data_IF_876958376603
#
_entry.id   IF_876958376603
#
_cell.length_a   1.000
_cell.length_b   1.000
_cell.length_c   1.000
_cell.angle_alpha   90.00
_cell.angle_beta   90.00
_cell.angle_gamma   90.00
#
_symmetry.space_group_name_H-M   'P 1'
#
loop_
_entity.id
_entity.type
_entity.pdbx_description
1 polymer ?
#
# COMPACT_ATOMS: atom_id res chain seq x y z
N UNK A 1 -0.72 -2.33 36.89
CA UNK A 1 0.24 -1.29 36.32
C UNK A 1 0.69 -1.37 34.80
N UNK A 2 -0.65 -0.63 34.54
CA UNK A 2 0.39 0.91 32.83
C UNK A 2 1.24 -0.06 32.09
N UNK A 3 1.08 -0.66 30.85
CA UNK A 3 0.45 0.10 30.13
C UNK A 3 1.34 1.66 29.22
N UNK A 4 2.65 1.24 28.84
CA UNK A 4 3.41 2.43 27.85
C UNK A 4 4.16 1.95 27.47
N UNK A 5 3.79 1.35 25.83
CA UNK A 5 4.38 1.63 25.27
C UNK A 5 4.26 0.75 23.23
N UNK A 6 3.04 1.60 22.90
CA UNK A 6 2.66 1.06 21.68
C UNK A 6 2.83 2.59 20.96
N UNK A 7 3.89 3.08 21.03
CA UNK A 7 3.93 4.54 20.16
C UNK A 7 3.73 3.57 19.10
N UNK A 8 3.15 4.05 17.71
CA UNK A 8 3.19 3.41 16.52
C UNK A 8 4.53 4.42 15.92
N UNK A 9 4.89 3.55 15.58
CA UNK A 9 6.16 4.04 14.25
C UNK A 9 5.60 4.63 13.02
N UNK A 10 5.39 5.97 12.87
CA UNK A 10 4.81 6.45 11.38
C UNK A 10 5.94 5.88 10.57
N UNK A 11 5.05 4.91 10.15
CA UNK A 11 5.85 4.62 8.71
C UNK A 11 6.69 5.77 7.69
N UNK A 12 7.91 6.20 7.59
CA UNK A 12 8.41 6.80 7.23
C UNK A 12 9.16 6.34 5.85
N UNK A 13 8.56 6.70 4.37
CA UNK A 13 9.10 6.67 3.55
C UNK A 13 9.95 7.66 3.10
N UNK A 14 11.05 7.48 2.34
CA UNK A 14 12.22 8.42 2.05
C UNK A 14 11.76 8.05 0.09
N UNK A 15 11.88 9.09 -0.91
CA UNK A 15 12.30 9.29 -1.66
C UNK A 15 13.06 10.16 -2.28
N UNK A 16 14.64 9.61 -2.68
CA UNK A 16 15.54 10.60 -3.29
C UNK A 16 15.87 10.63 -4.55
N UNK A 17 15.91 12.16 -5.30
CA UNK A 17 16.76 11.76 -7.01
C UNK A 17 18.20 12.02 -6.46
N UNK A 18 18.38 11.69 -7.71
CA UNK A 18 20.49 11.60 -7.99
C UNK A 18 20.71 12.98 -7.65
N UNK A 19 19.94 14.51 -7.61
CA UNK A 19 20.68 15.41 -7.59
C UNK A 19 20.74 15.48 -6.38
N UNK A 20 20.11 14.57 -4.79
CA UNK A 20 20.47 14.81 -3.46
C UNK A 20 21.22 14.04 -3.21
N UNK A 21 22.55 13.84 -4.26
CA UNK A 21 23.81 13.10 -4.34
C UNK A 21 24.49 12.74 -3.17
N UNK A 22 24.56 13.26 -2.18
CA UNK A 22 25.36 13.30 -0.83
C UNK A 22 24.41 12.54 0.16
N UNK A 23 22.98 12.78 0.19
CA UNK A 23 22.18 12.38 1.16
C UNK A 23 21.80 11.05 0.40
N UNK A 24 21.55 10.77 -0.45
CA UNK A 24 21.81 9.04 -1.30
C UNK A 24 22.74 8.71 -1.04
N UNK A 25 23.94 9.23 -1.23
CA UNK A 25 25.38 8.26 -0.80
C UNK A 25 24.83 7.57 -0.14
N UNK A 26 24.92 8.40 1.13
CA UNK A 26 25.05 7.78 2.81
C UNK A 26 24.31 6.85 2.96
N UNK A 27 22.94 6.69 1.95
CA UNK A 27 21.61 6.10 1.83
C UNK A 27 22.43 4.69 1.37
N UNK A 28 22.99 4.58 0.19
CA UNK A 28 23.36 3.30 -0.71
C UNK A 28 24.72 2.84 0.46
N UNK A 29 25.73 3.64 0.63
CA UNK A 29 26.49 2.78 1.75
C UNK A 29 26.11 2.73 3.00
N UNK A 30 25.03 2.84 3.47
CA UNK A 30 24.23 2.22 4.78
C UNK A 30 23.71 0.50 3.86
N UNK A 31 23.10 0.60 3.25
CA UNK A 31 22.50 -0.36 2.67
C UNK A 31 23.67 -1.71 2.17
N UNK A 32 24.74 -1.30 1.25
CA UNK A 32 25.76 -2.08 0.44
C UNK A 32 26.28 -3.17 1.46
N UNK A 33 25.44 -3.39 2.80
CA UNK A 33 26.32 -4.44 3.33
C UNK A 33 25.33 -5.55 3.91
N UNK A 34 25.01 -7.01 3.03
CA UNK A 34 24.73 -8.32 3.58
C UNK A 34 24.43 -7.91 5.85
N UNK A 35 25.25 -7.62 5.73
CA UNK A 35 24.76 -7.72 7.71
C UNK A 35 23.84 -6.66 7.59
N UNK A 36 24.33 -6.01 7.23
CA UNK A 36 23.10 -4.42 7.67
C UNK A 36 21.49 -4.95 7.01
N UNK A 37 22.04 -5.18 5.91
CA UNK A 37 20.78 -6.00 5.19
C UNK A 37 19.90 -6.82 6.69
N UNK A 38 20.75 -7.51 6.93
CA UNK A 38 20.27 -9.07 7.72
C UNK A 38 19.16 -8.36 9.02
N UNK A 39 19.98 -7.25 9.62
CA UNK A 39 19.93 -6.21 11.31
C UNK A 39 18.78 -5.55 10.77
N UNK A 40 18.43 -4.77 9.32
CA UNK A 40 17.32 -4.30 9.27
C UNK A 40 16.21 -5.74 9.49
N UNK A 41 16.33 -6.57 8.75
CA UNK A 41 15.58 -7.39 8.34
C UNK A 41 15.12 -8.16 9.89
N UNK A 42 15.77 -8.86 10.40
CA UNK A 42 15.48 -8.75 12.23
C UNK A 42 14.42 -8.01 12.86
N UNK A 43 14.77 -6.69 12.43
CA UNK A 43 13.92 -5.35 12.69
C UNK A 43 12.88 -5.26 12.53
N UNK A 44 12.21 -5.99 11.67
CA UNK A 44 11.27 -6.00 10.95
C UNK A 44 10.07 -6.51 11.56
N UNK A 45 10.36 -7.22 12.79
CA UNK A 45 9.55 -8.10 13.39
C UNK A 45 8.95 -7.18 15.00
N UNK A 46 10.02 -6.50 15.00
CA UNK A 46 9.94 -5.14 16.19
C UNK A 46 11.65 -4.67 16.91
N UNK A 47 11.42 -4.19 17.89
CA UNK A 47 12.56 -3.58 18.66
C UNK A 47 13.13 -4.70 18.99
N UNK A 48 14.68 -4.47 19.01
CA UNK A 48 15.87 -5.44 19.59
C UNK A 48 16.67 -4.55 20.11
N UNK A 49 17.28 -5.28 21.14
CA UNK A 49 18.66 -4.57 21.60
C UNK A 49 19.99 -5.24 20.99
N UNK A 50 21.10 -4.23 21.30
CA UNK A 50 22.25 -4.60 20.66
C UNK A 50 22.76 -6.51 20.73
N UNK A 51 22.29 -6.44 21.74
CA UNK A 51 23.03 -8.04 21.96
C UNK A 51 21.72 -9.12 21.73
N UNK A 52 20.82 -8.48 21.43
CA UNK A 52 19.93 -9.93 20.66
C UNK A 52 20.23 -9.44 19.03
N UNK A 53 20.24 -8.08 18.65
CA UNK A 53 21.18 -8.25 17.25
C UNK A 53 21.83 -8.86 16.83
N UNK A 54 23.05 -8.64 17.80
CA UNK A 54 24.28 -9.62 17.53
C UNK A 54 24.18 -10.98 17.27
N UNK A 55 23.27 -11.58 18.34
CA UNK A 55 23.27 -12.87 18.48
C UNK A 55 22.28 -13.59 17.17
N UNK A 56 20.90 -12.69 16.78
CA UNK A 56 20.25 -13.52 15.92
C UNK A 56 21.19 -13.16 14.82
N UNK A 57 21.95 -12.02 14.11
CA UNK A 57 22.64 -11.97 13.42
C UNK A 57 24.04 -12.58 12.82
N UNK A 58 24.33 -13.43 14.08
CA UNK A 58 25.71 -14.25 14.24
C UNK A 58 26.66 -13.42 13.93
N UNK A 59 26.83 -12.23 14.69
CA UNK A 59 28.11 -11.40 14.58
C UNK A 59 28.43 -10.85 16.42
N UNK A 60 29.25 -10.73 16.59
CA UNK A 60 30.26 -9.89 17.20
C UNK A 60 29.47 -8.71 17.60
N UNK A 61 29.40 -8.42 19.25
CA UNK A 61 28.67 -7.36 19.36
C UNK A 61 29.34 -6.13 19.42
N UNK A 62 30.97 -5.59 19.49
CA UNK A 62 30.99 -4.46 18.78
C UNK A 62 30.77 -4.73 16.95
N UNK A 63 30.51 -5.48 16.45
CA UNK A 63 30.63 -5.41 14.64
C UNK A 63 29.06 -4.47 14.53
N UNK A 64 27.92 -5.63 15.36
CA UNK A 64 26.71 -5.40 15.17
C UNK A 64 26.41 -3.82 15.88
N UNK A 65 27.10 -3.41 16.76
CA UNK A 65 27.24 -2.04 17.46
C UNK A 65 27.50 -0.92 16.12
N UNK A 66 28.52 -1.19 15.92
CA UNK A 66 29.59 -0.24 14.66
C UNK A 66 28.14 -0.67 13.19
N UNK A 67 27.77 -1.41 13.17
CA UNK A 67 26.76 -1.41 11.46
C UNK A 67 24.92 -0.84 12.04
N UNK A 68 25.22 -0.75 13.15
CA UNK A 68 23.91 -0.40 13.69
C UNK A 68 23.84 1.15 13.75
N UNK A 69 25.53 1.81 14.10
CA UNK A 69 25.14 3.04 14.15
C UNK A 69 25.77 3.67 12.59
N UNK A 70 25.73 2.98 11.59
CA UNK A 70 26.00 3.35 10.10
C UNK A 70 24.86 3.51 9.73
N UNK A 71 23.62 2.50 10.18
CA UNK A 71 22.41 2.73 9.94
C UNK A 71 21.24 3.64 10.21
N UNK A 72 21.87 3.93 11.72
CA UNK A 72 21.40 4.83 12.46
C UNK A 72 22.39 6.66 11.73
N UNK A 73 23.19 6.79 11.15
CA UNK A 73 23.62 8.06 11.11
C UNK A 73 23.49 8.23 9.50
N UNK A 74 22.51 7.07 8.49
CA UNK A 74 22.18 7.43 7.59
C UNK A 74 20.81 7.24 7.99
N UNK A 75 20.29 7.26 9.42
CA UNK A 75 18.39 7.93 9.21
C UNK A 75 17.54 6.50 8.67
N UNK A 76 17.82 5.20 8.42
CA UNK A 76 17.80 3.55 8.81
C UNK A 76 16.81 3.35 9.79
N UNK A 77 17.59 3.67 10.75
CA UNK A 77 16.77 3.07 12.32
C UNK A 77 17.68 4.25 13.18
N UNK A 78 16.40 3.86 14.58
CA UNK A 78 16.93 4.82 15.67
C UNK A 78 16.59 4.06 16.44
N UNK A 79 17.50 4.76 17.69
CA UNK A 79 17.16 4.07 18.88
C UNK A 79 16.95 4.61 20.01
N UNK A 80 16.30 4.24 21.16
CA UNK A 80 16.54 5.19 22.72
C UNK A 80 16.68 4.07 23.45
N UNK A 81 17.50 4.87 24.56
CA UNK A 81 17.80 4.14 25.86
C UNK A 81 16.66 3.82 26.62
N UNK A 82 16.37 1.98 27.27
CA UNK A 82 15.43 1.92 28.01
C UNK A 82 16.13 1.39 29.12
N UNK A 83 15.37 1.35 30.63
CA UNK A 83 15.98 1.11 31.52
C UNK A 83 16.09 -0.67 31.62
N UNK A 84 16.59 -1.06 32.09
CA UNK A 84 17.24 -2.90 32.23
C UNK A 84 17.67 -2.81 33.94
N UNK A 85 17.68 -4.29 34.08
CA UNK A 85 17.59 -4.80 35.47
C UNK A 85 19.09 -4.22 35.82
N UNK A 86 20.31 -3.90 35.16
CA UNK A 86 21.75 -3.22 35.45
C UNK A 86 21.52 -2.12 34.33
N UNK A 87 21.35 -1.41 35.09
CA UNK A 87 21.86 0.04 33.94
C UNK A 87 20.75 -0.06 33.08
N UNK A 88 20.91 0.85 31.83
CA UNK A 88 20.29 1.33 30.51
C UNK A 88 21.04 0.21 29.38
N UNK A 89 19.89 0.03 28.99
CA UNK A 89 20.04 -0.60 27.34
C UNK A 89 19.58 0.14 26.19
N UNK A 90 20.26 0.36 25.03
CA UNK A 90 20.02 0.65 23.74
C UNK A 90 19.15 -0.22 23.03
N UNK A 91 17.86 0.17 22.76
CA UNK A 91 16.60 -0.34 22.16
C UNK A 91 16.34 0.20 20.60
N UNK A 92 17.06 -0.66 19.60
CA UNK A 92 16.86 -0.14 18.43
C UNK A 92 15.55 -0.67 17.60
N UNK A 93 15.45 0.20 16.57
CA UNK A 93 13.95 0.39 15.73
C UNK A 93 14.15 0.45 14.14
N UNK A 94 13.29 -0.01 13.68
CA UNK A 94 13.61 0.70 12.45
C UNK A 94 12.47 1.85 11.91
N UNK A 95 12.95 2.93 11.23
CA UNK A 95 12.37 4.08 11.18
C UNK A 95 12.31 4.30 9.91
N UNK A 96 12.42 3.62 8.37
CA UNK A 96 12.63 3.67 7.30
C UNK A 96 11.48 2.43 6.92
N UNK A 97 10.34 1.96 6.15
CA UNK A 97 10.07 1.60 5.83
C UNK A 97 10.24 1.00 4.20
N UNK A 98 10.21 2.31 3.28
CA UNK A 98 10.97 1.98 1.94
C UNK A 98 11.55 3.26 1.73
N UNK A 99 12.64 2.77 0.96
CA UNK A 99 13.36 3.95 0.27
C UNK A 99 13.64 3.58 -1.32
N UNK A 100 12.71 4.99 -1.85
CA UNK A 100 12.73 5.01 -3.79
C UNK A 100 13.22 5.77 -3.97
N UNK A 101 13.96 5.88 -5.14
CA UNK A 101 15.52 6.56 -5.75
C UNK A 101 14.96 6.95 -7.39
N UNK A 102 14.89 8.04 -7.54
CA UNK A 102 14.57 8.44 -9.16
C UNK A 102 15.90 8.69 -9.84
N UNK A 103 16.58 7.75 -10.31
CA UNK A 103 17.96 7.73 -11.36
C UNK A 103 17.66 9.08 -12.34
N UNK A 104 16.38 9.52 -12.89
CA UNK A 104 15.94 10.42 -13.99
C UNK A 104 15.10 11.34 -13.51
N UNK A 105 15.85 12.59 -13.57
CA UNK A 105 14.43 14.10 -13.62
C UNK A 105 14.32 14.28 -15.66
N UNK A 106 12.80 13.48 -15.44
CA UNK A 106 13.16 14.15 -17.36
C UNK A 106 12.29 15.69 -16.98
N UNK A 107 13.28 16.33 -17.66
CA UNK A 107 13.03 18.24 -17.75
C UNK A 107 11.47 17.72 -18.43
N UNK A 108 10.08 17.93 -18.08
CA UNK A 108 8.96 17.96 -17.97
C UNK A 108 8.59 19.79 -17.29
N UNK A 109 8.07 20.10 -18.47
CA UNK A 109 7.18 21.47 -18.17
C UNK A 109 6.63 21.02 -16.59
N UNK A 110 7.25 21.87 -15.67
CA UNK A 110 6.85 22.34 -14.49
C UNK A 110 4.72 21.55 -14.48
N UNK A 111 4.60 20.23 -14.27
CA UNK A 111 3.18 19.36 -13.87
C UNK A 111 3.02 19.68 -12.49
N UNK A 112 1.66 20.27 -12.59
CA UNK A 112 0.60 20.86 -11.12
C UNK A 112 0.55 19.25 -11.03
N UNK A 113 0.63 18.99 -9.68
CA UNK A 113 -0.35 17.62 -9.38
C UNK A 113 -1.24 17.90 -8.11
N UNK A 114 -2.43 17.43 -8.21
CA UNK A 114 -3.70 17.03 -7.07
C UNK A 114 -3.59 15.56 -6.92
N UNK A 115 -3.69 15.51 -5.30
CA UNK A 115 -3.93 13.73 -4.92
C UNK A 115 -5.39 13.83 -4.73
N UNK A 116 -6.06 13.31 -4.57
CA UNK A 116 -7.45 12.71 -3.87
C UNK A 116 -6.98 11.74 -3.15
N UNK A 117 -8.16 11.72 -1.92
CA UNK A 117 -8.18 10.42 -1.36
C UNK A 117 -9.40 10.05 -0.95
N UNK A 118 -9.47 8.34 -1.26
CA UNK A 118 -11.25 8.12 -1.19
C UNK A 118 -11.38 6.94 -0.14
N UNK A 119 -11.73 7.14 0.86
CA UNK A 119 -12.40 6.64 1.84
C UNK A 119 -12.84 4.74 0.98
N UNK A 120 -12.71 3.72 1.76
CA UNK A 120 -12.51 2.45 1.12
C UNK A 120 -14.21 2.44 1.13
N UNK A 121 -15.33 2.94 1.83
CA UNK A 121 -16.66 2.82 2.02
C UNK A 121 -16.91 3.76 1.13
N UNK A 122 -16.53 4.60 1.01
CA UNK A 122 -17.00 5.85 -0.48
C UNK A 122 -17.57 5.97 -1.52
N UNK A 123 -17.42 4.01 -2.03
CA UNK A 123 -17.58 4.13 -3.61
C UNK A 123 -19.13 4.22 -4.09
N UNK A 124 -19.11 5.01 -5.44
CA UNK A 124 -20.60 4.77 -5.63
C UNK A 124 -21.60 3.83 -6.16
N UNK A 125 -21.02 3.00 -6.16
CA UNK A 125 -22.03 1.53 -6.70
C UNK A 125 -21.06 0.54 -6.63
N UNK A 126 -21.87 -1.00 -7.44
CA UNK A 126 -21.62 -2.03 -6.88
C UNK A 126 -22.28 -2.66 -7.86
N UNK A 127 -21.32 -3.78 -8.93
CA UNK A 127 -22.07 -4.53 -9.91
C UNK A 127 -21.71 -5.80 -9.81
N UNK A 128 -22.73 -6.78 -9.68
CA UNK A 128 -22.53 -8.32 -10.05
C UNK A 128 -21.45 -9.24 -8.61
N UNK A 129 -21.48 -8.30 -7.85
CA UNK A 129 -20.83 -9.05 -6.39
C UNK A 129 -21.60 -10.42 -6.30
N UNK A 130 -20.42 -10.84 -6.38
CA UNK A 130 -20.58 -13.01 -5.63
C UNK A 130 -19.73 -13.22 -4.49
N UNK A 131 -20.54 -13.78 -4.11
CA UNK A 131 -19.73 -14.71 -2.38
C UNK A 131 -18.83 -15.40 -3.37
N UNK A 132 -17.59 -15.59 -1.70
CA UNK A 132 -18.01 -14.92 -0.91
C UNK A 132 -17.34 -13.54 -0.38
N UNK A 133 -18.07 -12.62 0.04
CA UNK A 133 -18.49 -11.45 -0.46
C UNK A 133 -18.31 -10.85 1.41
N UNK A 134 -18.05 -9.79 1.80
CA UNK A 134 -18.50 -9.04 3.05
C UNK A 134 -17.81 -7.66 3.18
N UNK A 135 -18.11 -7.27 4.06
CA UNK A 135 -17.20 -5.77 4.72
C UNK A 135 -17.38 -5.74 6.03
N UNK A 136 -16.04 -5.08 6.53
CA UNK A 136 -16.21 -4.81 8.06
C UNK A 136 -15.40 -3.59 8.13
N UNK A 137 -15.93 -2.71 9.43
CA UNK A 137 -15.48 -1.44 9.55
C UNK A 137 -14.05 -1.72 10.67
N UNK A 138 -13.33 -0.71 11.24
CA UNK A 138 -12.20 -0.87 12.17
C UNK A 138 -13.00 -1.58 13.37
N UNK A 139 -13.91 -1.84 13.70
CA UNK A 139 -14.66 -2.46 15.52
C UNK A 139 -15.85 -3.74 14.88
N UNK A 140 -16.15 -3.56 13.83
CA UNK A 140 -17.45 -4.73 13.44
C UNK A 140 -17.50 -4.89 12.14
N UNK A 141 -18.40 -6.26 11.69
CA UNK A 141 -18.77 -6.53 10.36
C UNK A 141 -19.87 -5.30 10.09
N UNK A 142 -19.87 -5.59 8.82
CA UNK A 142 -20.99 -4.68 8.30
C UNK A 142 -21.77 -5.43 7.48
N UNK A 143 -23.06 -5.53 8.06
CA UNK A 143 -24.16 -6.30 7.74
C UNK A 143 -23.96 -8.46 7.67
N UNK A 144 -24.35 -8.97 7.16
CA UNK A 144 -23.96 -10.27 7.06
C UNK A 144 -22.71 -10.60 5.97
N UNK A 145 -22.03 -11.17 6.08
CA UNK A 145 -20.99 -11.90 4.80
C UNK A 145 -21.65 -13.09 4.53
N UNK A 146 -21.01 -12.86 2.90
CA UNK A 146 -21.97 -13.84 2.22
C UNK A 146 -23.10 -13.55 1.99
N UNK A 147 -23.50 -12.24 1.85
CA UNK A 147 -24.52 -11.30 1.51
C UNK A 147 -24.34 -10.16 0.69
N UNK A 148 -24.35 -10.35 -0.70
CA UNK A 148 -23.86 -8.63 -1.87
C UNK A 148 -25.09 -7.75 -1.20
N UNK A 149 -26.21 -7.65 -0.52
CA UNK A 149 -27.18 -6.62 -0.20
C UNK A 149 -26.21 -5.71 1.18
N UNK A 150 -25.62 -6.55 1.77
CA UNK A 150 -24.45 -5.54 2.49
C UNK A 150 -23.68 -4.40 2.42
N UNK A 151 -23.37 -4.69 0.81
CA UNK A 151 -22.93 -3.60 0.09
C UNK A 151 -23.54 -2.58 -0.43
N UNK A 152 -24.57 -2.15 0.31
CA UNK A 152 -25.88 -1.14 -0.10
C UNK A 152 -26.44 -0.83 0.93
N UNK A 153 -25.75 -0.78 2.66
CA UNK A 153 -26.25 -0.59 3.91
C UNK A 153 -25.65 0.76 3.83
N UNK A 154 -26.02 1.47 4.70
CA UNK A 154 -25.29 2.91 4.92
C UNK A 154 -24.27 2.82 6.12
N UNK A 155 -24.57 1.90 6.61
CA UNK A 155 -22.99 1.67 7.64
C UNK A 155 -21.44 1.16 6.34
N UNK A 156 -21.54 1.25 5.10
CA UNK A 156 -20.60 0.60 4.42
C UNK A 156 -19.76 1.91 4.14
N UNK A 157 -20.00 3.30 4.94
CA UNK A 157 -19.47 4.59 4.38
C UNK A 157 -18.31 4.16 5.75
N UNK A 158 -18.28 3.28 6.63
CA UNK A 158 -17.40 3.09 7.41
C UNK A 158 -16.31 1.62 7.10
N UNK A 159 -16.39 1.11 5.99
CA UNK A 159 -15.62 0.11 5.50
C UNK A 159 -13.90 0.18 5.56
N UNK A 160 -13.12 -0.51 6.44
CA UNK A 160 -11.94 -0.65 6.25
C UNK A 160 -11.42 -1.94 5.73
N UNK A 161 -12.12 -2.84 5.40
CA UNK A 161 -11.62 -4.20 4.62
C UNK A 161 -13.07 -4.41 3.63
N UNK A 162 -12.82 -5.06 2.46
CA UNK A 162 -13.96 -5.16 1.52
C UNK A 162 -13.55 -6.26 0.67
N UNK A 163 -14.43 -7.26 0.67
CA UNK A 163 -14.00 -8.74 -0.44
C UNK A 163 -15.14 -8.79 -1.18
N UNK A 164 -15.10 -9.70 -2.04
CA UNK A 164 -15.75 -10.41 -2.97
C UNK A 164 -15.23 -11.38 -3.91
N UNK A 165 -15.52 -12.62 -4.23
CA UNK A 165 -15.32 -13.55 -5.45
C UNK A 165 -15.14 -12.91 -6.60
N UNK A 166 -16.08 -12.08 -7.23
CA UNK A 166 -16.46 -11.39 -8.70
C UNK A 166 -17.01 -10.10 -8.32
N UNK A 167 -17.31 -9.68 -9.26
CA UNK A 167 -18.24 -8.09 -9.31
C UNK A 167 -16.92 -6.83 -9.48
N UNK A 168 -18.01 -5.43 -9.58
CA UNK A 168 -16.87 -4.32 -9.53
C UNK A 168 -17.49 -3.33 -8.67
N UNK A 169 -16.47 -2.96 -7.88
CA UNK A 169 -16.90 -1.71 -6.92
C UNK A 169 -16.55 -0.40 -7.79
N UNK A 170 -17.13 0.71 -7.80
CA UNK A 170 -17.05 2.03 -8.58
C UNK A 170 -17.39 3.19 -7.87
N UNK A 171 -15.94 3.71 -7.99
CA UNK A 171 -15.61 4.89 -7.14
C UNK A 171 -15.48 6.47 -8.08
N UNK A 172 -16.30 7.58 -7.49
CA UNK A 172 -16.08 8.76 -8.66
C UNK A 172 -15.57 9.98 -7.59
N UNK A 173 -14.49 10.53 -8.47
CA UNK A 173 -13.24 11.30 -7.92
C UNK A 173 -13.79 12.52 -8.69
N UNK A 174 -13.95 13.60 -7.76
CA UNK A 174 -14.07 15.18 -8.55
C UNK A 174 -12.79 15.78 -8.24
N UNK A 175 -12.72 16.26 -9.47
CA UNK A 175 -11.92 17.49 -9.12
C UNK A 175 -12.60 18.94 -9.88
N UNK A 176 -12.41 19.93 -9.08
CA UNK A 176 -12.77 21.15 -9.45
C UNK A 176 -12.48 21.84 -10.51
N UNK A 177 -11.04 21.69 -10.80
CA UNK A 177 -10.73 22.30 -11.89
C UNK A 177 -10.55 21.32 -13.52
N UNK A 178 -10.90 20.33 -13.36
CA UNK A 178 -11.39 19.22 -14.50
C UNK A 178 -11.22 19.83 -15.83
N UNK A 179 -12.06 20.41 -15.94
CA UNK A 179 -12.71 21.57 -17.85
C UNK A 179 -11.56 22.81 -17.66
N UNK A 180 -10.51 22.82 -16.75
CA UNK A 180 -9.29 24.31 -17.53
C UNK A 180 -8.25 23.75 -16.85
N UNK A 181 -7.86 22.29 -17.16
CA UNK A 181 -6.36 22.05 -16.98
C UNK A 181 -6.10 20.74 -18.18
N UNK A 182 -5.05 20.57 -18.54
CA UNK A 182 -5.31 19.12 -19.62
C UNK A 182 -4.19 18.00 -18.35
N UNK A 183 -4.84 17.42 -18.56
CA UNK A 183 -4.29 16.28 -17.18
C UNK A 183 -3.22 15.37 -18.42
N UNK A 184 -2.17 14.61 -17.64
CA UNK A 184 -0.83 13.92 -18.32
C UNK A 184 -0.90 12.74 -18.08
N UNK A 185 -1.30 12.59 -16.50
CA UNK A 185 -1.27 11.37 -15.91
C UNK A 185 -1.73 11.13 -15.01
N UNK A 186 -2.88 10.07 -14.56
CA UNK A 186 -2.93 9.60 -13.47
C UNK A 186 -2.18 8.41 -12.64
N UNK A 187 -2.18 8.59 -11.64
CA UNK A 187 -1.63 7.18 -10.56
C UNK A 187 -2.84 6.68 -9.55
N UNK A 188 -3.09 5.75 -9.73
CA UNK A 188 -3.84 4.91 -8.69
C UNK A 188 -2.85 3.87 -7.77
N UNK A 189 -3.23 4.51 -6.60
CA UNK A 189 -2.82 3.57 -5.56
C UNK A 189 -3.74 3.08 -4.71
N UNK A 190 -3.55 1.56 -4.08
CA UNK A 190 -4.56 1.35 -3.13
C UNK A 190 -3.88 -0.42 -2.77
N UNK A 191 -4.26 -0.70 -1.43
CA UNK A 191 -3.63 -1.86 -0.50
C UNK A 191 -4.57 -3.37 -1.26
N UNK A 192 -3.87 -3.89 -2.12
CA UNK A 192 -5.45 -5.34 -2.37
C UNK A 192 -4.42 -6.76 -2.21
N UNK A 193 -5.23 -7.48 -2.32
CA UNK A 193 -4.78 -9.40 -2.56
C UNK A 193 -5.62 -9.96 -3.54
N UNK A 194 -5.74 -10.84 -3.44
CA UNK A 194 -6.74 -12.46 -3.62
C UNK A 194 -7.59 -12.49 -2.83
N UNK A 195 -8.74 -13.11 -2.95
CA UNK A 195 -9.70 -13.29 -1.83
C UNK A 195 -9.88 -15.00 -2.29
N UNK A 196 -9.54 -15.45 -0.83
CA UNK A 196 -9.98 -17.03 -0.74
C UNK A 196 -10.81 -17.28 0.76
N UNK A 197 -11.23 -18.49 0.89
CA UNK A 197 -11.89 -19.04 2.32
C UNK A 197 -10.92 -19.15 3.47
N UNK A 198 -10.43 -18.27 4.35
CA UNK A 198 -9.64 -18.03 5.02
C UNK A 198 -8.66 -17.20 4.36
N UNK A 199 -6.96 -16.99 4.75
CA UNK A 199 -6.08 -16.95 3.60
C UNK A 199 -5.05 -18.24 2.79
N UNK A 200 -4.76 -18.11 1.69
CA UNK A 200 -4.19 -19.00 0.76
C UNK A 200 -2.98 -18.75 0.07
N UNK A 201 -2.22 -19.24 0.38
CA UNK A 201 -0.79 -18.90 -1.07
C UNK A 201 -0.29 -20.01 -1.62
N UNK A 202 -0.27 -20.61 -2.95
CA UNK A 202 -0.62 -19.59 -3.94
C UNK A 202 -2.37 -19.40 -4.12
N UNK A 203 -2.40 -18.61 -4.46
CA UNK A 203 -4.16 -18.45 -5.13
C UNK A 203 -4.06 -17.09 -5.77
N UNK A 204 -4.02 -17.43 -6.90
CA UNK A 204 -4.58 -16.51 -7.70
C UNK A 204 -5.31 -15.28 -8.52
N UNK A 205 -5.43 -14.26 -8.28
CA UNK A 205 -6.58 -13.73 -9.30
C UNK A 205 -6.08 -12.27 -10.18
N UNK A 206 -6.75 -12.18 -11.00
CA UNK A 206 -6.81 -10.98 -12.15
C UNK A 206 -7.65 -9.99 -11.46
N UNK A 207 -6.94 -8.78 -10.92
CA UNK A 207 -7.34 -8.03 -10.56
C UNK A 207 -7.78 -6.55 -11.84
N UNK A 208 -8.82 -6.20 -12.06
CA UNK A 208 -8.95 -5.33 -13.73
C UNK A 208 -9.28 -3.91 -13.01
N UNK A 209 -8.46 -3.16 -13.52
CA UNK A 209 -8.73 -1.35 -13.30
C UNK A 209 -9.35 -1.10 -14.48
N UNK A 210 -10.49 -0.17 -14.50
CA UNK A 210 -10.84 0.89 -15.40
C UNK A 210 -10.96 2.10 -14.85
N UNK A 211 -10.80 3.03 -15.93
CA UNK A 211 -11.17 4.46 -15.74
C UNK A 211 -11.92 4.87 -16.46
N UNK A 212 -12.94 5.60 -16.56
CA UNK A 212 -14.11 6.22 -17.46
C UNK A 212 -14.65 5.33 -18.36
N UNK A 213 -14.90 4.11 -17.80
CA UNK A 213 -15.52 2.68 -18.12
C UNK A 213 -14.28 2.33 -19.38
N UNK A 214 -13.01 2.75 -19.46
CA UNK A 214 -11.81 2.31 -20.54
C UNK A 214 -11.26 1.06 -19.71
N UNK A 215 -11.11 0.49 -20.11
CA UNK A 215 -10.33 -1.01 -19.02
C UNK A 215 -8.60 -0.57 -19.52
N UNK A 216 -7.89 -0.63 -17.90
CA UNK A 216 -6.28 -0.03 -18.27
C UNK A 216 -5.53 -1.58 -18.17
N UNK A 217 -6.16 -2.69 -17.76
CA UNK A 217 -5.58 -4.32 -18.17
C UNK A 217 -6.04 -5.03 -16.87
N UNK A 218 -5.36 -5.49 -16.27
CA UNK A 218 -5.27 -6.06 -14.63
C UNK A 218 -4.08 -6.45 -14.81
N UNK A 219 -3.97 -6.42 -13.36
CA UNK A 219 -2.95 -7.13 -12.21
C UNK A 219 -2.59 -8.03 -11.90
N UNK A 220 -2.12 -9.45 -11.76
CA UNK A 220 -2.57 -10.72 -11.23
C UNK A 220 -1.52 -10.72 -9.81
N UNK A 221 -2.97 -10.53 -8.69
CA UNK A 221 -2.16 -10.98 -7.80
C UNK A 221 -1.77 -12.55 -7.27
N UNK A 222 -1.13 -12.89 -6.34
CA UNK A 222 -0.34 -14.06 -6.65
C UNK A 222 -0.92 -14.88 -5.51
N UNK A 223 -1.57 -14.54 -4.50
CA UNK A 223 -2.16 -14.73 -3.01
C UNK A 223 -2.89 -14.16 -2.15
N UNK A 224 -3.48 -14.72 -1.26
CA UNK A 224 -4.57 -14.11 -0.27
C UNK A 224 -3.67 -14.58 0.87
N UNK A 225 -3.32 -13.05 1.33
CA UNK A 225 -2.06 -13.08 2.67
C UNK A 225 -2.36 -13.08 3.71
N UNK A 226 -1.81 -13.98 4.60
CA UNK A 226 -1.89 -13.74 6.30
C UNK A 226 -0.79 -15.01 6.60
N UNK A 227 -0.99 -15.42 7.86
CA UNK A 227 0.03 -15.91 8.84
C UNK A 227 0.66 -15.18 9.63
N UNK A 228 0.84 -13.71 9.54
CA UNK A 228 0.82 -12.96 10.61
C UNK A 228 -0.20 -12.06 11.01
N UNK A 229 -0.52 -11.28 11.79
CA UNK A 229 -1.66 -9.77 11.61
C UNK A 229 -0.81 -9.13 10.98
N UNK A 230 -2.22 -8.21 9.94
CA UNK A 230 -1.71 -6.79 9.65
C UNK A 230 -1.48 -5.55 10.12
N UNK A 231 -0.56 -4.57 10.05
CA UNK A 231 -0.01 -3.97 10.77
C UNK A 231 -1.38 -3.25 11.51
N UNK A 232 -2.28 -2.82 10.67
CA UNK A 232 -3.33 -1.65 11.10
C UNK A 232 -4.63 -2.31 11.62
N UNK A 233 -4.57 -4.08 11.55
CA UNK A 233 -5.89 -4.74 11.80
C UNK A 233 -6.22 -4.85 13.17
N UNK A 234 -7.78 -4.66 13.66
CA UNK A 234 -7.66 -4.31 14.78
C UNK A 234 -7.85 -5.72 15.56
N UNK A 235 -7.74 -5.90 17.23
CA UNK A 235 -7.27 -7.01 17.68
C UNK A 235 -8.64 -8.15 17.43
N UNK A 236 -9.87 -7.68 17.27
CA UNK A 236 -10.94 -8.52 17.06
C UNK A 236 -11.22 -9.32 15.62
N UNK A 237 -9.63 -8.76 14.50
CA UNK A 237 -9.78 -9.23 13.31
C UNK A 237 -9.16 -11.02 13.93
N UNK A 238 -10.09 -12.33 13.12
CA UNK A 238 -9.17 -13.35 13.30
C UNK A 238 -8.18 -13.53 12.65
N UNK A 239 -7.17 -14.41 13.04
CA UNK A 239 -5.90 -14.49 12.29
C UNK A 239 -5.93 -15.08 11.43
N UNK A 240 -6.80 -16.09 11.31
CA UNK A 240 -7.17 -17.00 10.12
C UNK A 240 -7.90 -16.62 8.98
N UNK A 241 -7.86 -15.60 9.00
CA UNK A 241 -8.64 -14.47 8.01
C UNK A 241 -7.46 -13.76 7.32
N UNK A 242 -8.07 -13.06 6.07
CA UNK A 242 -6.92 -12.47 5.02
C UNK A 242 -6.83 -11.42 6.22
N UNK A 243 -5.28 -11.08 6.36
CA UNK A 243 -4.38 -9.77 7.00
C UNK A 243 -3.76 -8.56 6.42
N UNK A 244 -3.50 -8.79 5.11
CA UNK A 244 -2.44 -7.56 4.17
C UNK A 244 -2.91 -8.37 2.83
N UNK A 245 -2.31 -6.80 1.92
CA UNK A 245 -2.29 -7.04 0.51
C UNK A 245 -0.93 -6.29 0.29
N UNK A 246 -0.56 -5.98 -0.84
CA UNK A 246 -0.04 -5.59 -2.06
C UNK A 246 -0.42 -4.17 -1.94
N UNK A 247 0.55 -3.17 -1.54
CA UNK A 247 0.45 -1.88 -2.08
C UNK A 247 0.99 -1.82 -3.89
N UNK A 248 -0.30 -1.66 -4.75
CA UNK A 248 -0.09 -1.35 -5.84
C UNK A 248 -0.48 -0.05 -6.29
N UNK A 249 -0.10 0.50 -7.55
CA UNK A 249 0.32 1.63 -8.24
C UNK A 249 -0.11 1.02 -9.62
N UNK A 250 -1.19 2.15 -9.96
CA UNK A 250 -1.99 1.84 -11.07
C UNK A 250 -1.15 3.16 -11.83
N UNK A 251 -0.32 3.00 -13.17
CA UNK A 251 -0.30 4.65 -13.61
C UNK A 251 -0.96 4.43 -15.14
N UNK A 252 -1.53 5.35 -15.62
CA UNK A 252 -1.94 6.11 -17.22
C UNK A 252 -1.17 7.44 -17.56
N UNK A 253 -0.45 7.04 -18.63
CA UNK A 253 -0.05 8.40 -18.88
C UNK A 253 0.37 8.37 -20.94
N UNK A 254 0.74 9.32 -21.67
CA UNK A 254 0.84 9.37 -22.50
C UNK A 254 1.51 8.13 -23.51
N UNK A 255 2.32 7.33 -22.68
CA UNK A 255 3.02 6.19 -22.76
C UNK A 255 2.19 5.08 -22.91
N UNK A 256 0.95 5.20 -22.60
CA UNK A 256 0.30 3.21 -21.73
C UNK A 256 0.16 3.03 -20.15
N UNK A 257 -0.54 1.98 -20.38
CA UNK A 257 -0.69 1.83 -18.78
C UNK A 257 -0.14 0.94 -18.16
N UNK A 258 0.63 0.99 -16.88
CA UNK A 258 1.34 0.09 -15.97
C UNK A 258 0.75 0.14 -14.70
N UNK A 259 1.10 -0.80 -14.26
CA UNK A 259 1.48 -1.23 -13.05
C UNK A 259 2.60 -1.48 -12.39
N UNK A 260 2.49 -0.65 -11.00
CA UNK A 260 4.47 -0.79 -10.44
C UNK A 260 5.15 -0.86 -11.52
N UNK A 261 5.37 0.28 -12.26
CA UNK A 261 5.96 0.56 -13.89
C UNK A 261 6.05 -0.53 -14.93
N UNK A 262 5.11 -2.07 -14.64
CA UNK A 262 5.56 -2.67 -15.69
C UNK A 262 4.24 -2.33 -16.48
N UNK A 263 4.53 -2.63 -18.02
CA UNK A 263 3.15 -2.25 -18.91
C UNK A 263 2.45 -3.19 -18.77
N UNK A 264 1.23 -2.69 -18.83
CA UNK A 264 -0.17 -3.41 -18.44
C UNK A 264 -1.00 -3.17 -19.90
N UNK A 265 -1.31 -2.04 -20.54
CA UNK A 265 -1.70 -2.03 -21.82
C UNK A 265 -1.21 -0.99 -22.90
N UNK A 266 -1.72 -0.69 -23.81
CA UNK A 266 -0.84 0.30 -24.94
C UNK A 266 -2.51 1.59 -24.27
N UNK A 267 -3.25 1.42 -23.45
CA UNK A 267 -3.98 2.16 -23.05
C UNK A 267 -3.61 3.83 -22.49
N UNK A 268 -3.82 4.88 -23.50
CA UNK A 268 -2.84 6.44 -23.36
C UNK A 268 -3.97 7.31 -22.27
N UNK A 269 -3.39 8.51 -21.61
CA UNK A 269 -4.22 9.04 -20.73
C UNK A 269 -5.59 9.80 -21.95
N UNK A 270 -5.74 10.21 -22.96
CA UNK A 270 -6.08 10.76 -23.94
C UNK A 270 -7.40 9.90 -24.40
N UNK A 271 -7.26 8.26 -24.53
CA UNK A 271 -8.35 7.22 -24.52
C UNK A 271 -9.18 7.60 -23.64
N UNK A 272 -9.20 7.86 -22.35
CA UNK A 272 -10.08 8.46 -20.83
C UNK A 272 -10.58 9.31 -20.88
N UNK A 273 -10.52 10.41 -22.09
CA UNK A 273 -11.33 11.27 -22.23
C UNK A 273 -12.13 12.33 -20.94
N UNK A 274 -11.05 12.25 -20.04
CA UNK A 274 -10.82 12.52 -18.68
C UNK A 274 -11.83 13.55 -19.08
N UNK A 275 -11.54 15.06 -19.58
CA UNK A 275 -12.40 16.36 -20.08
C UNK A 275 -13.82 16.77 -20.42
N UNK A 276 -14.44 15.31 -21.07
CA UNK A 276 -15.56 14.76 -21.61
C UNK A 276 -16.18 14.41 -20.16
N UNK A 277 -16.09 14.20 -19.06
CA UNK A 277 -16.55 13.86 -17.94
C UNK A 277 -16.83 15.03 -16.62
N UNK A 278 -17.40 14.59 -15.43
CA UNK A 278 -17.54 15.70 -14.60
C UNK A 278 -16.88 15.45 -13.39
N UNK A 279 -16.25 14.10 -13.46
CA UNK A 279 -15.36 13.35 -12.67
C UNK A 279 -14.72 12.38 -12.78
N UNK A 280 -14.10 12.06 -12.73
CA UNK A 280 -12.74 10.50 -12.75
C UNK A 280 -13.65 9.49 -12.27
N UNK A 281 -14.27 8.65 -12.69
CA UNK A 281 -14.80 7.27 -12.65
C UNK A 281 -13.92 6.42 -12.60
N UNK A 282 -13.46 5.62 -11.42
CA UNK A 282 -12.33 4.01 -11.27
C UNK A 282 -13.74 3.31 -10.61
N UNK A 283 -12.98 1.81 -11.55
CA UNK A 283 -13.86 0.91 -11.09
C UNK A 283 -12.73 -0.14 -11.03
N UNK A 284 -13.00 -1.01 -9.78
CA UNK A 284 -11.65 -1.92 -9.95
C UNK A 284 -12.70 -3.21 -9.43
N UNK A 285 -11.94 -4.78 -9.73
CA UNK A 285 -12.97 -5.69 -9.32
C UNK A 285 -12.50 -6.96 -10.44
N UNK A 286 -13.17 -8.43 -10.24
CA UNK A 286 -12.53 -9.43 -10.59
C UNK A 286 -13.86 -9.77 -11.75
N UNK A 287 -13.18 -9.58 -13.13
CA UNK A 287 -14.07 -10.21 -14.44
C UNK A 287 -14.60 -11.65 -14.05
N UNK A 288 -15.90 -11.74 -14.41
CA UNK A 288 -16.41 -13.42 -14.57
C UNK A 288 -15.41 -14.07 -15.38
N UNK A 289 -14.71 -13.71 -16.51
CA UNK A 289 -13.96 -14.46 -16.95
C UNK A 289 -12.30 -14.41 -17.30
N UNK A 290 -12.31 -13.40 -15.90
CA UNK A 290 -10.72 -13.67 -15.44
C UNK A 290 -10.03 -14.82 -15.90
N UNK A 291 -9.01 -14.58 -16.03
CA UNK A 291 -8.56 -16.80 -16.01
C UNK A 291 -7.81 -16.60 -14.88
N UNK A 292 -7.58 -16.02 -14.12
CA UNK A 292 -7.36 -16.28 -12.93
C UNK A 292 -8.74 -15.39 -11.96
N UNK A 293 -9.91 -15.87 -10.90
CA UNK A 293 -10.77 -15.55 -10.49
C UNK A 293 -10.89 -15.71 -9.09
N UNK A 294 -9.77 -15.11 -8.68
CA UNK A 294 -9.35 -15.60 -7.18
C UNK A 294 -10.02 -14.64 -6.16
N UNK A 295 -10.93 -13.59 -6.96
CA UNK A 295 -11.64 -12.80 -5.94
C UNK A 295 -10.52 -11.15 -5.63
N UNK A 296 -11.14 -10.48 -4.60
CA UNK A 296 -10.47 -8.80 -4.37
C UNK A 296 -10.90 -9.11 -2.85
N UNK A 297 -9.70 -8.51 -2.02
CA UNK A 297 -9.58 -8.02 -1.09
C UNK A 297 -9.25 -6.72 -1.14
N UNK A 298 -9.86 -5.71 -1.08
CA UNK A 298 -9.21 -4.44 -0.42
C UNK A 298 -9.58 -3.68 0.66
N UNK A 299 -8.55 -2.98 0.80
CA UNK A 299 -7.93 -2.23 1.87
C UNK A 299 -8.15 -0.84 2.23
N UNK A 300 -8.78 -0.33 3.18
CA UNK A 300 -8.67 0.78 4.06
C UNK A 300 -7.57 1.33 5.07
N UNK A 301 -7.73 2.52 5.16
CA UNK A 301 -6.95 3.17 6.10
C UNK A 301 -6.46 2.81 7.55
N UNK A 302 -7.77 1.00 8.23
CA UNK A 302 -7.81 0.93 9.37
C UNK A 302 -7.47 -0.45 9.24
N UNK A 303 -6.76 -1.38 8.35
CA UNK A 303 -6.98 -2.58 8.00
C UNK A 303 -5.68 -2.69 7.17
N UNK A 304 -4.94 -4.26 7.08
CA UNK A 304 -4.08 -4.50 6.21
C UNK A 304 -2.36 -3.54 6.59
N UNK A 305 -1.38 -2.99 6.03
CA UNK A 305 -0.28 -2.82 5.95
C UNK A 305 0.02 -1.36 5.33
N UNK A 306 -0.88 -0.56 5.22
CA UNK A 306 -0.46 0.65 4.59
C UNK A 306 -1.90 1.51 4.86
N UNK A 307 -1.29 2.46 5.29
CA UNK A 307 -2.41 3.61 6.39
C UNK A 307 -2.58 4.64 4.64
N UNK A 308 -3.46 3.56 4.14
CA UNK A 308 -3.98 4.47 2.87
C UNK A 308 -5.21 3.50 2.57
N UNK A 309 -6.29 4.34 2.26
CA UNK A 309 -7.72 3.62 1.44
C UNK A 309 -7.03 4.41 -0.03
N UNK A 310 -8.23 4.14 -1.05
CA UNK A 310 -7.50 4.80 -2.32
C UNK A 310 -6.95 5.84 -2.72
N UNK A 311 -5.66 5.83 -3.17
CA UNK A 311 -4.58 7.52 -3.66
C UNK A 311 -4.96 7.56 -4.95
N UNK A 312 -5.62 8.81 -5.58
CA UNK A 312 -5.76 8.99 -6.92
C UNK A 312 -4.60 10.43 -7.20
N UNK A 313 -3.65 10.32 -7.50
CA UNK A 313 -2.94 11.33 -7.92
C UNK A 313 -2.84 12.09 -9.53
N UNK A 314 -3.15 13.06 -9.38
CA UNK A 314 -3.51 13.31 -11.33
C UNK A 314 -2.56 14.77 -11.72
N UNK A 315 -1.60 14.58 -12.51
CA UNK A 315 -0.55 15.07 -13.15
C UNK A 315 -1.08 15.79 -14.03
N UNK A 316 -1.25 17.75 -13.93
CA UNK A 316 -2.08 17.94 -15.56
C UNK A 316 -1.32 19.47 -15.91
N UNK A 317 -1.16 20.01 -16.80
CA UNK A 317 -0.46 21.41 -17.35
C UNK A 317 -1.76 22.46 -16.76
N UNK A 318 -1.64 23.43 -16.43
CA UNK A 318 -2.49 24.72 -16.76
C UNK A 318 -2.29 25.38 -18.09
N UNK A 319 -3.11 25.09 -18.41
CA UNK A 319 -3.15 25.75 -19.99
C UNK A 319 -3.25 27.71 -20.24
#
# INVERSE_FOLDING_TARGET
>A
VKDSSRRALESKNIHLSVEQAEEAGEIFRALASPDRLRIIRLLGAGSMNVQQIAREAALPVSTAAAHIRILEDAGILTSESVPAAHGAMKLCSRRLDHVGIQLFEEDRPEESSMVLNMPLGAYSGVRGIQPTCGLVSATTPIGEYDNPLSFYLPARTEAQLLWFRQGFIEYRFGMPILHSVRVKSLELSFEACSEAPMYRSPWKSDITVAINGQSLGHWTSHADLGGRPGRLNPSWWPDAMTQYGYLITWRVDERGSFVDKAPVSSRVIDDLNIQGHDCITVTIGVDEKAVNAGGLNLFGEGFGDFDQALVLKIGYLVD
#
